data_IF_030375237970
#
_entry.id   IF_030375237970
#
_cell.length_a   1.000
_cell.length_b   1.000
_cell.length_c   1.000
_cell.angle_alpha   90.00
_cell.angle_beta   90.00
_cell.angle_gamma   90.00
#
_symmetry.space_group_name_H-M   'P 1'
#
loop_
_entity.id
_entity.type
_entity.pdbx_description
1 polymer ?
#
# COMPACT_ATOMS: atom_id res chain seq x y z
N UNK A 1 37.52 -15.63 39.96
CA UNK A 1 37.69 -15.52 38.15
C UNK A 1 36.22 -15.69 37.97
N UNK A 2 35.78 -14.57 37.32
CA UNK A 2 34.11 -14.56 37.26
C UNK A 2 34.88 -14.62 35.28
N UNK A 3 34.46 -15.36 34.74
CA UNK A 3 34.82 -14.99 33.24
C UNK A 3 33.15 -14.24 32.48
N UNK A 4 33.11 -13.00 32.44
CA UNK A 4 32.47 -12.18 31.72
C UNK A 4 32.26 -12.71 30.13
N UNK A 5 31.54 -13.64 29.74
CA UNK A 5 31.45 -13.30 28.30
C UNK A 5 30.36 -12.64 27.35
N UNK A 6 30.76 -11.42 26.96
CA UNK A 6 29.55 -10.31 26.66
C UNK A 6 29.02 -11.09 25.12
N UNK A 7 28.16 -11.63 25.51
CA UNK A 7 26.83 -11.52 24.09
C UNK A 7 26.58 -10.42 23.51
N UNK A 8 27.79 -10.03 22.44
CA UNK A 8 27.48 -9.19 21.29
C UNK A 8 26.28 -9.39 20.64
N UNK A 9 24.96 -9.73 21.10
CA UNK A 9 23.38 -10.53 20.72
C UNK A 9 23.13 -9.29 20.31
N UNK A 10 22.64 -8.83 18.84
CA UNK A 10 22.19 -7.30 18.47
C UNK A 10 20.64 -7.75 19.22
N UNK A 11 20.25 -7.37 20.05
CA UNK A 11 18.70 -7.04 20.22
C UNK A 11 18.03 -6.56 19.11
N UNK A 12 17.55 -6.80 18.41
CA UNK A 12 16.74 -6.51 16.90
C UNK A 12 16.67 -7.53 16.25
N UNK A 13 17.72 -8.87 16.07
CA UNK A 13 17.49 -9.43 15.21
C UNK A 13 16.58 -10.54 15.46
N UNK A 14 15.78 -10.15 14.71
CA UNK A 14 14.05 -11.33 14.92
C UNK A 14 14.16 -12.94 14.78
N UNK A 15 13.48 -13.41 15.85
CA UNK A 15 13.09 -15.01 16.20
C UNK A 15 12.96 -15.11 14.52
N UNK A 16 13.19 -15.00 13.52
CA UNK A 16 12.55 -15.68 11.83
C UNK A 16 13.89 -16.14 11.43
N UNK A 17 13.53 -16.80 10.75
CA UNK A 17 14.66 -17.95 9.78
C UNK A 17 15.10 -16.75 8.58
N UNK A 18 14.64 -16.06 8.25
CA UNK A 18 15.01 -14.77 7.53
C UNK A 18 15.84 -13.73 8.31
N UNK A 19 16.72 -13.03 7.69
CA UNK A 19 17.33 -12.04 8.26
C UNK A 19 17.01 -10.70 7.65
N UNK A 20 16.33 -10.80 6.66
CA UNK A 20 15.91 -9.43 6.12
C UNK A 20 14.20 -9.23 6.66
N UNK A 21 14.04 -8.18 7.36
CA UNK A 21 12.54 -8.36 8.13
C UNK A 21 10.85 -8.36 7.30
N UNK A 22 11.46 -7.84 5.93
CA UNK A 22 10.27 -8.04 5.02
C UNK A 22 10.25 -9.24 4.90
N UNK A 23 10.99 -10.19 4.79
CA UNK A 23 10.99 -11.61 4.48
C UNK A 23 10.36 -12.52 5.28
N UNK A 24 9.56 -13.28 5.08
CA UNK A 24 9.10 -15.01 5.87
C UNK A 24 9.73 -16.12 5.46
N UNK A 25 9.98 -17.26 5.81
CA UNK A 25 10.29 -18.68 5.55
C UNK A 25 9.67 -19.09 4.89
N UNK A 26 9.95 -19.79 3.32
CA UNK A 26 8.92 -20.58 2.54
C UNK A 26 8.87 -21.69 3.26
N UNK A 27 7.56 -22.07 4.03
CA UNK A 27 6.90 -23.49 4.52
C UNK A 27 6.48 -24.60 4.25
N UNK A 28 7.20 -25.66 4.11
CA UNK A 28 6.49 -26.52 3.77
C UNK A 28 5.34 -27.03 3.80
N UNK A 29 4.59 -27.93 2.96
CA UNK A 29 3.35 -28.37 3.30
C UNK A 29 3.13 -29.50 4.67
N UNK A 30 2.18 -28.69 5.62
CA UNK A 30 1.82 -29.81 7.03
C UNK A 30 1.86 -31.11 6.56
N UNK A 31 2.23 -32.34 6.87
CA UNK A 31 1.15 -33.87 7.03
C UNK A 31 0.73 -34.16 8.29
N UNK A 32 -0.07 -35.03 8.08
CA UNK A 32 -0.28 -36.14 9.27
C UNK A 32 0.75 -36.54 10.37
N UNK A 33 1.91 -36.41 9.81
CA UNK A 33 3.41 -36.80 10.26
C UNK A 33 4.58 -35.63 10.88
N UNK A 34 4.39 -35.25 10.20
CA UNK A 34 5.10 -33.71 9.72
C UNK A 34 4.67 -32.52 10.13
N UNK A 35 5.26 -32.09 10.55
CA UNK A 35 4.69 -30.53 11.12
C UNK A 35 5.68 -29.45 10.41
N UNK A 36 4.94 -28.50 9.46
CA UNK A 36 5.36 -27.71 8.74
C UNK A 36 6.57 -26.92 9.22
N UNK A 37 7.82 -26.60 8.44
CA UNK A 37 9.19 -26.62 8.55
C UNK A 37 9.65 -25.61 7.90
N UNK A 38 10.34 -24.90 8.33
CA UNK A 38 11.07 -23.97 6.54
C UNK A 38 11.72 -25.17 5.46
N UNK A 39 11.73 -24.72 4.20
CA UNK A 39 12.41 -24.96 3.57
C UNK A 39 13.73 -24.68 3.43
N UNK A 40 14.33 -26.14 2.93
CA UNK A 40 16.21 -26.05 3.35
C UNK A 40 16.53 -25.72 1.42
N UNK A 41 17.58 -25.07 1.27
CA UNK A 41 18.22 -24.53 0.32
C UNK A 41 19.67 -24.96 0.28
N UNK A 42 20.26 -24.89 -0.74
CA UNK A 42 21.97 -24.89 -1.08
C UNK A 42 22.08 -23.51 -1.76
N UNK A 43 23.11 -22.49 -1.28
CA UNK A 43 23.28 -21.29 -1.97
C UNK A 43 24.07 -21.47 -2.99
N UNK A 44 24.47 -22.12 -3.66
CA UNK A 44 24.89 -22.88 -4.98
C UNK A 44 23.68 -23.34 -6.29
N UNK A 45 22.96 -23.98 -5.51
CA UNK A 45 21.81 -24.34 -6.62
C UNK A 45 20.46 -23.45 -6.49
N UNK A 46 20.18 -22.60 -5.60
CA UNK A 46 19.30 -22.09 -6.18
C UNK A 46 17.56 -22.72 -6.05
N UNK A 47 17.80 -23.59 -5.38
CA UNK A 47 16.42 -24.65 -5.55
C UNK A 47 15.37 -24.23 -4.54
N UNK A 48 15.10 -22.71 -4.38
CA UNK A 48 14.29 -22.55 -3.64
C UNK A 48 12.51 -22.49 -4.89
N UNK A 49 11.36 -23.23 -3.84
CA UNK A 49 10.04 -22.65 -4.76
C UNK A 49 9.77 -21.14 -4.98
N UNK A 50 8.95 -21.35 -6.18
CA UNK A 50 8.82 -20.42 -6.53
C UNK A 50 7.92 -19.46 -5.80
N UNK A 51 8.24 -18.06 -5.51
CA UNK A 51 7.38 -17.58 -4.65
C UNK A 51 7.39 -16.17 -4.93
N UNK A 52 7.57 -14.95 -3.89
CA UNK A 52 7.61 -13.19 -4.31
C UNK A 52 9.36 -13.21 -3.74
N UNK A 53 9.91 -13.13 -4.80
CA UNK A 53 11.24 -13.06 -4.95
C UNK A 53 12.28 -13.43 -4.16
N UNK A 54 12.27 -14.98 -4.11
CA UNK A 54 12.64 -16.31 -3.10
C UNK A 54 13.99 -16.23 -3.44
N UNK A 55 14.69 -16.04 -2.27
CA UNK A 55 16.42 -15.92 -2.15
C UNK A 55 16.36 -17.21 -1.10
N UNK A 56 17.61 -17.73 -1.28
CA UNK A 56 18.37 -18.93 -0.58
C UNK A 56 19.54 -17.75 0.79
N UNK A 57 18.92 -17.84 1.86
CA UNK A 57 19.42 -17.04 2.68
C UNK A 57 20.09 -18.21 4.06
N UNK A 58 21.55 -18.07 4.63
CA UNK A 58 21.60 -18.52 5.86
C UNK A 58 21.27 -18.09 7.23
N UNK A 59 20.14 -18.49 7.75
CA UNK A 59 19.71 -18.17 9.33
C UNK A 59 20.33 -18.80 10.55
N UNK A 60 20.68 -17.11 10.60
CA UNK A 60 21.31 -17.52 12.14
C UNK A 60 20.32 -18.32 13.14
N UNK A 61 19.18 -18.46 13.10
CA UNK A 61 18.24 -19.27 14.12
C UNK A 61 18.14 -20.87 13.61
N UNK A 62 18.21 -21.05 12.80
CA UNK A 62 18.36 -22.22 12.45
C UNK A 62 19.52 -23.10 12.10
N UNK A 63 20.96 -22.41 12.01
CA UNK A 63 21.97 -22.36 11.48
C UNK A 63 22.17 -23.60 10.20
N UNK A 64 20.95 -22.75 9.25
CA UNK A 64 20.69 -23.82 7.84
C UNK A 64 20.56 -22.65 7.01
N UNK A 65 20.44 -22.98 5.62
CA UNK A 65 20.07 -22.12 4.61
C UNK A 65 19.03 -22.80 4.06
N UNK A 66 17.75 -21.35 4.08
CA UNK A 66 16.76 -21.39 4.26
C UNK A 66 15.81 -20.39 2.98
N UNK A 67 15.02 -21.26 2.41
CA UNK A 67 14.14 -20.49 1.41
C UNK A 67 13.31 -19.33 2.07
N UNK A 68 13.30 -18.32 1.69
CA UNK A 68 12.46 -17.08 2.00
C UNK A 68 12.17 -16.48 0.96
N UNK A 69 10.71 -15.61 1.30
CA UNK A 69 10.20 -14.71 0.32
C UNK A 69 9.89 -13.73 1.19
N UNK A 70 9.44 -12.51 0.38
CA UNK A 70 9.04 -11.38 0.63
C UNK A 70 7.87 -11.29 1.23
N UNK A 71 7.00 -11.26 2.42
CA UNK A 71 5.85 -11.11 2.96
C UNK A 71 4.86 -10.91 2.08
N UNK A 72 3.49 -11.38 2.05
CA UNK A 72 2.44 -11.05 1.09
C UNK A 72 2.03 -9.48 1.34
N UNK A 73 2.68 -9.21 2.92
CA UNK A 73 1.63 -7.80 3.72
C UNK A 73 2.83 -7.02 3.73
N UNK A 74 4.26 -7.46 3.25
CA UNK A 74 5.36 -6.38 3.21
C UNK A 74 5.92 -6.15 1.81
N UNK A 75 6.19 -4.84 1.36
CA UNK A 75 6.71 -4.87 0.65
C UNK A 75 8.60 -4.55 0.92
N UNK A 76 8.96 -5.06 -0.19
CA UNK A 76 11.07 -4.36 -0.17
C UNK A 76 10.84 -2.53 0.49
N UNK A 77 11.36 -2.95 1.38
CA UNK A 77 11.61 -1.52 1.61
C UNK A 77 12.68 -0.78 0.94
N UNK A 78 12.61 0.52 0.43
CA UNK A 78 13.09 1.71 -0.35
C UNK A 78 13.12 2.84 0.84
N UNK A 79 14.67 3.48 0.47
CA UNK A 79 14.94 4.33 0.71
C UNK A 79 14.27 6.13 0.60
N UNK A 80 14.21 6.87 1.44
CA UNK A 80 13.60 8.25 1.42
C UNK A 80 13.87 8.90 -0.29
N UNK A 81 12.87 9.48 -0.66
CA UNK A 81 13.49 10.59 -1.52
C UNK A 81 14.72 10.88 -1.73
N UNK A 82 15.34 11.22 -3.16
CA UNK A 82 16.56 11.30 -3.64
C UNK A 82 17.93 10.95 -2.57
N UNK A 83 17.52 9.43 -2.49
CA UNK A 83 18.52 8.21 -2.19
C UNK A 83 18.39 7.16 -2.60
N UNK A 84 19.20 6.42 -3.02
CA UNK A 84 19.69 5.04 -3.83
C UNK A 84 19.58 3.72 -3.02
N UNK A 85 18.64 3.02 -2.75
CA UNK A 85 18.32 1.54 -2.18
C UNK A 85 19.71 0.77 -1.66
N UNK A 86 20.79 0.72 -1.37
CA UNK A 86 21.21 -0.57 -0.48
C UNK A 86 20.69 -1.33 0.27
N UNK A 87 20.13 -2.30 -0.30
CA UNK A 87 18.96 -3.27 0.41
C UNK A 87 19.42 -4.43 1.72
N UNK A 88 20.40 -3.22 2.24
CA UNK A 88 20.94 -3.72 3.66
C UNK A 88 20.34 -2.86 4.75
N UNK A 89 20.16 -3.53 5.68
CA UNK A 89 19.81 -3.29 6.89
C UNK A 89 20.72 -2.30 7.88
N UNK A 90 20.37 -1.84 8.31
CA UNK A 90 21.23 -0.78 9.59
C UNK A 90 20.84 -0.97 10.68
N UNK A 91 21.11 -0.92 11.79
CA UNK A 91 20.78 -0.69 13.56
C UNK A 91 20.72 0.32 13.58
N UNK A 92 20.04 0.26 14.57
CA UNK A 92 20.11 1.73 15.73
C UNK A 92 21.31 2.44 16.09
N UNK A 93 22.73 1.48 15.87
CA UNK A 93 23.79 2.17 16.83
C UNK A 93 24.42 3.35 15.36
N UNK A 94 24.60 4.30 16.14
CA UNK A 94 25.45 5.67 15.43
C UNK A 94 26.35 5.38 14.39
N UNK A 95 27.37 4.15 14.80
CA UNK A 95 28.41 3.90 14.38
C UNK A 95 28.02 3.19 13.63
N UNK A 96 28.16 3.58 11.88
CA UNK A 96 27.92 3.21 10.72
C UNK A 96 27.91 1.38 10.44
N UNK A 97 27.49 1.15 10.06
CA UNK A 97 27.39 -0.21 9.03
C UNK A 97 26.83 0.16 8.23
N UNK A 98 26.76 1.12 7.81
CA UNK A 98 26.59 1.37 5.74
C UNK A 98 27.87 1.44 5.41
N UNK A 99 28.23 1.02 4.10
CA UNK A 99 29.09 1.68 3.64
C UNK A 99 29.61 2.93 3.14
N UNK A 100 31.19 3.64 2.73
CA UNK A 100 31.22 4.68 2.28
C UNK A 100 30.41 5.20 1.48
N UNK A 101 29.42 6.78 2.03
CA UNK A 101 28.76 7.07 1.06
C UNK A 101 27.22 7.04 1.37
N UNK A 102 27.32 6.27 2.09
CA UNK A 102 25.55 5.64 2.42
C UNK A 102 25.33 6.12 3.88
N UNK A 103 24.34 6.66 4.55
CA UNK A 103 23.90 6.72 5.78
C UNK A 103 22.70 5.75 6.16
N UNK A 104 22.58 5.50 7.59
CA UNK A 104 21.05 4.92 7.98
C UNK A 104 19.89 5.22 8.26
N UNK A 105 18.79 5.58 7.40
CA UNK A 105 17.61 5.77 7.32
C UNK A 105 16.47 5.37 7.54
N UNK A 106 15.38 5.41 7.78
CA UNK A 106 14.30 4.74 7.96
C UNK A 106 13.32 4.60 6.90
N UNK A 107 13.28 3.16 6.25
CA UNK A 107 12.60 2.92 4.83
C UNK A 107 11.30 3.78 4.37
N UNK A 108 10.91 3.62 3.43
CA UNK A 108 9.67 4.44 3.48
C UNK A 108 9.08 3.17 3.54
N UNK A 109 7.24 3.78 4.20
CA UNK A 109 6.24 2.23 4.42
C UNK A 109 6.23 1.72 5.82
N UNK A 110 8.05 2.08 6.04
CA UNK A 110 8.13 1.29 7.70
C UNK A 110 9.01 2.05 8.27
N UNK A 111 8.94 2.68 9.17
CA UNK A 111 10.26 3.46 9.61
C UNK A 111 10.92 2.61 10.44
N UNK A 112 10.44 1.15 11.34
CA UNK A 112 10.76 0.31 12.12
C UNK A 112 11.99 -0.34 11.40
N UNK A 113 11.92 -0.08 9.88
CA UNK A 113 12.99 -0.89 9.13
C UNK A 113 14.19 0.62 8.61
N UNK A 114 15.22 0.19 8.83
CA UNK A 114 16.25 1.28 8.81
C UNK A 114 17.57 0.39 7.63
N UNK A 115 17.55 1.50 6.69
CA UNK A 115 18.57 0.92 5.53
C UNK A 115 19.53 1.56 5.10
N UNK A 116 20.66 1.44 4.85
CA UNK A 116 21.79 2.09 4.31
C UNK A 116 20.96 2.90 2.46
N UNK A 117 21.05 3.96 2.71
CA UNK A 117 20.77 5.00 1.65
C UNK A 117 21.75 5.95 1.26
N UNK A 118 22.01 5.54 0.37
CA UNK A 118 23.09 6.66 -0.65
C UNK A 118 22.85 8.26 -1.49
N UNK A 119 22.44 9.69 -0.74
CA UNK A 119 22.26 10.58 -1.77
C UNK A 119 22.29 10.31 -3.10
N UNK A 120 20.93 10.36 -3.67
CA UNK A 120 21.43 10.71 -5.25
C UNK A 120 20.72 11.63 -5.81
N UNK A 121 20.66 12.96 -6.13
CA UNK A 121 19.58 13.87 -6.42
C UNK A 121 18.77 13.41 -8.23
N UNK A 122 20.22 13.12 -9.08
CA UNK A 122 19.37 12.30 -10.34
C UNK A 122 18.84 11.27 -10.53
N UNK A 123 18.14 10.93 -9.13
CA UNK A 123 17.07 9.60 -9.35
C UNK A 123 15.68 9.77 -9.75
N UNK A 124 15.49 9.63 -10.92
CA UNK A 124 13.98 9.36 -11.15
C UNK A 124 12.90 8.66 -10.24
N UNK A 125 12.12 9.03 -9.60
CA UNK A 125 10.86 8.53 -9.26
C UNK A 125 9.72 8.28 -9.90
N UNK A 126 8.98 6.83 -10.04
CA UNK A 126 7.67 6.64 -10.77
C UNK A 126 6.73 7.18 -9.85
N UNK A 127 5.82 8.30 -10.19
CA UNK A 127 4.76 8.84 -9.30
C UNK A 127 3.72 8.25 -10.23
N UNK A 128 2.96 7.89 -9.65
CA UNK A 128 2.35 7.92 -8.10
C UNK A 128 2.81 7.08 -7.13
N UNK A 129 3.46 6.10 -7.24
CA UNK A 129 3.66 4.95 -6.88
C UNK A 129 4.65 5.23 -5.62
N UNK A 130 5.73 6.19 -5.95
CA UNK A 130 6.50 6.70 -4.99
C UNK A 130 5.43 7.09 -3.55
N UNK A 131 4.89 8.02 -3.94
CA UNK A 131 3.73 9.20 -3.05
C UNK A 131 2.83 7.93 -2.26
N UNK A 132 2.38 6.78 -3.04
CA UNK A 132 1.42 5.77 -1.90
C UNK A 132 2.25 5.40 -1.12
N UNK A 133 3.74 5.37 -1.62
CA UNK A 133 4.37 4.05 -0.42
C UNK A 133 5.26 5.13 0.92
N UNK A 134 5.89 6.36 0.56
CA UNK A 134 5.64 7.25 1.72
C UNK A 134 4.46 7.41 2.46
N UNK A 135 3.75 7.81 2.27
CA UNK A 135 2.30 8.22 3.01
C UNK A 135 1.73 6.74 3.15
N UNK A 136 2.73 5.48 3.43
CA UNK A 136 2.05 4.15 3.77
C UNK A 136 0.75 3.90 3.48
N UNK A 137 0.20 4.50 2.32
CA UNK A 137 -1.52 3.47 1.63
C UNK A 137 -0.93 2.56 1.01
N UNK A 138 0.27 2.28 0.21
CA UNK A 138 1.08 0.92 0.20
C UNK A 138 1.98 0.57 0.94
N UNK A 139 2.00 -0.55 1.44
CA UNK A 139 0.99 -1.97 1.07
C UNK A 139 -0.01 -1.68 2.33
N UNK A 140 -0.34 -0.78 3.43
CA UNK A 140 -0.78 -1.46 4.37
C UNK A 140 -2.74 -0.91 3.85
N UNK A 141 -2.94 -0.11 3.34
CA UNK A 141 -4.29 0.18 2.43
C UNK A 141 -4.27 -0.33 1.39
N UNK A 142 -3.78 -0.12 0.50
CA UNK A 142 -3.93 -0.72 -0.98
C UNK A 142 -2.42 -2.27 -1.04
N UNK A 143 -2.69 -3.35 -1.65
CA UNK A 143 -1.85 -3.69 -1.81
C UNK A 143 -0.73 -3.61 -2.83
N UNK A 144 -1.23 -2.58 -4.03
CA UNK A 144 -0.26 -2.34 -5.24
C UNK A 144 -0.70 -1.18 -5.35
N UNK A 145 0.39 -0.24 -5.75
CA UNK A 145 0.31 0.97 -5.58
C UNK A 145 -0.32 1.10 -7.84
N UNK A 146 -1.56 2.42 -7.62
CA UNK A 146 -1.86 2.59 -9.15
C UNK A 146 -0.78 2.73 -10.47
N UNK A 147 -1.07 2.17 -11.26
CA UNK A 147 -0.21 3.19 -12.71
C UNK A 147 -0.09 4.26 -13.13
N UNK A 148 -1.14 4.94 -12.83
CA UNK A 148 -1.61 6.09 -13.01
C UNK A 148 -1.97 7.13 -11.73
N UNK A 149 -1.73 8.42 -11.67
CA UNK A 149 -2.70 9.78 -10.68
C UNK A 149 -3.67 9.85 -11.50
N UNK A 150 -5.19 9.82 -10.62
CA UNK A 150 -6.63 9.92 -10.12
C UNK A 150 -6.82 11.46 -10.01
N UNK A 151 -6.84 12.41 -11.28
CA UNK A 151 -7.01 13.81 -10.67
C UNK A 151 -8.70 13.66 -10.30
N UNK A 152 -8.63 14.02 -9.54
CA UNK A 152 -10.00 14.67 -8.94
C UNK A 152 -10.50 15.93 -8.48
N UNK A 153 -11.65 16.65 -9.18
CA UNK A 153 -11.83 17.60 -8.76
C UNK A 153 -13.41 18.17 -8.12
N UNK A 154 -13.39 18.38 -7.02
CA UNK A 154 -14.95 18.69 -5.79
C UNK A 154 -15.09 19.91 -6.17
N UNK A 155 -16.11 20.48 -6.33
CA UNK A 155 -16.60 21.57 -6.79
C UNK A 155 -15.62 23.10 -7.07
N UNK A 156 -14.92 22.97 -8.36
CA UNK A 156 -13.58 23.71 -8.79
C UNK A 156 -12.91 23.79 -7.93
N UNK A 157 -12.56 22.68 -6.75
CA UNK A 157 -11.60 22.11 -6.05
C UNK A 157 -10.52 21.42 -6.48
N UNK A 158 -9.13 21.11 -7.26
CA UNK A 158 -8.61 19.98 -7.55
C UNK A 158 -8.12 19.60 -6.13
N UNK A 159 -7.98 18.04 -6.05
CA UNK A 159 -7.28 17.52 -4.71
C UNK A 159 -5.78 17.27 -5.21
N UNK A 160 -4.94 17.89 -4.71
CA UNK A 160 -3.52 17.19 -4.63
C UNK A 160 -3.27 15.84 -3.80
N UNK A 161 -2.90 14.74 -4.28
CA UNK A 161 -2.42 13.70 -3.62
C UNK A 161 -1.67 13.87 -2.64
N UNK A 162 -1.82 13.14 -1.48
CA UNK A 162 -1.80 13.38 0.18
C UNK A 162 -2.20 14.76 0.62
N UNK A 163 -2.78 15.48 -0.03
CA UNK A 163 -3.25 16.69 0.47
C UNK A 163 -4.19 16.58 1.83
N UNK A 164 -3.83 17.58 3.25
CA UNK A 164 -4.85 17.06 3.82
C UNK A 164 -5.43 18.61 4.52
N UNK A 165 -6.39 18.62 4.53
CA UNK A 165 -7.97 19.11 4.56
C UNK A 165 -8.08 19.33 6.07
N UNK A 166 -8.66 21.05 6.79
CA UNK A 166 -9.31 20.69 7.42
C UNK A 166 -11.11 21.13 7.85
N UNK A 167 -11.79 21.15 8.34
CA UNK A 167 -13.09 20.99 8.29
C UNK A 167 -13.84 21.84 7.27
N UNK A 168 -13.24 22.98 6.74
CA UNK A 168 -13.43 23.92 5.86
C UNK A 168 -13.48 23.49 4.24
N UNK A 169 -13.04 22.02 4.38
CA UNK A 169 -13.36 21.53 3.02
C UNK A 169 -14.60 20.66 2.79
N UNK A 170 -15.37 20.29 3.91
CA UNK A 170 -16.30 19.17 3.74
C UNK A 170 -17.92 19.85 2.91
N UNK A 171 -18.00 21.36 3.02
CA UNK A 171 -18.41 21.76 2.32
C UNK A 171 -18.27 21.46 0.68
N UNK A 172 -16.94 21.67 0.36
CA UNK A 172 -16.40 21.52 -1.34
C UNK A 172 -16.68 20.05 -1.28
N UNK A 173 -17.04 19.30 -0.33
CA UNK A 173 -16.60 17.24 -0.77
C UNK A 173 -18.44 17.30 -0.70
N UNK A 174 -19.10 17.70 -0.81
CA UNK A 174 -20.82 17.89 -0.78
C UNK A 174 -21.25 16.86 -2.00
N UNK A 175 -20.65 16.76 -3.42
CA UNK A 175 -20.86 16.26 -4.49
C UNK A 175 -19.73 15.42 -4.72
N UNK A 176 -19.85 14.17 -5.25
CA UNK A 176 -18.81 13.56 -6.06
C UNK A 176 -18.25 14.46 -7.01
N UNK A 177 -16.81 13.64 -6.98
CA UNK A 177 -15.73 14.43 -7.68
C UNK A 177 -16.03 14.14 -9.60
N UNK A 178 -15.68 14.91 -10.26
CA UNK A 178 -15.26 14.90 -11.59
C UNK A 178 -13.55 14.55 -11.37
N UNK A 179 -13.70 13.28 -12.39
CA UNK A 179 -12.47 12.56 -12.16
C UNK A 179 -11.81 12.49 -13.58
N UNK A 180 -9.99 12.37 -13.66
CA UNK A 180 -9.43 12.59 -15.24
C UNK A 180 -8.26 11.56 -14.66
N UNK A 181 -8.31 10.28 -15.06
CA UNK A 181 -7.06 9.06 -15.10
C UNK A 181 -5.83 10.11 -15.87
N UNK A 182 -5.00 9.99 -15.49
CA UNK A 182 -3.74 10.87 -16.38
C UNK A 182 -3.24 9.86 -17.06
N UNK A 183 -4.01 9.00 -17.89
CA UNK A 183 -3.96 8.25 -18.98
C UNK A 183 -5.62 8.11 -19.93
N UNK A 184 -5.51 7.63 -21.02
CA UNK A 184 -6.52 7.78 -21.95
C UNK A 184 -7.34 6.54 -21.65
N UNK A 185 -8.40 6.47 -21.10
CA UNK A 185 -9.37 5.40 -21.17
C UNK A 185 -10.04 4.48 -22.37
N UNK A 186 -9.97 3.07 -22.60
CA UNK A 186 -10.54 2.66 -23.90
C UNK A 186 -12.27 2.12 -24.02
N UNK A 187 -12.46 2.56 -24.89
CA UNK A 187 -13.87 2.91 -24.89
C UNK A 187 -14.83 1.50 -25.02
N UNK A 188 -14.14 0.72 -24.96
CA UNK A 188 -14.84 -0.64 -25.10
C UNK A 188 -14.22 -1.81 -23.79
N UNK A 189 -13.66 -1.08 -22.35
CA UNK A 189 -13.55 -1.31 -21.51
C UNK A 189 -14.66 -0.64 -20.37
N UNK A 190 -14.81 -1.52 -19.10
CA UNK A 190 -15.45 -1.29 -18.36
C UNK A 190 -14.33 -1.00 -17.34
N UNK A 191 -15.08 0.17 -16.23
CA UNK A 191 -14.08 0.66 -15.23
C UNK A 191 -15.25 0.50 -13.76
N UNK A 192 -14.80 0.60 -12.90
CA UNK A 192 -14.78 0.61 -11.22
C UNK A 192 -13.93 1.89 -10.73
N UNK A 193 -14.96 2.86 -10.10
CA UNK A 193 -14.86 3.69 -8.74
C UNK A 193 -15.27 3.21 -7.81
N UNK A 194 -13.79 3.22 -6.56
CA UNK A 194 -14.50 3.08 -5.42
C UNK A 194 -13.74 4.07 -4.53
N UNK A 195 -14.49 4.79 -3.42
CA UNK A 195 -14.25 5.81 -2.75
C UNK A 195 -14.38 4.90 -1.33
N UNK A 196 -13.44 5.18 -0.17
CA UNK A 196 -13.38 4.74 0.75
C UNK A 196 -12.64 5.00 1.55
N UNK A 197 -13.01 5.25 2.94
CA UNK A 197 -12.54 5.65 4.37
C UNK A 197 -11.57 5.02 5.19
N UNK A 198 -10.31 4.86 4.89
CA UNK A 198 -9.65 3.67 5.72
C UNK A 198 -9.47 3.92 6.74
N UNK A 199 -10.04 5.03 7.96
CA UNK A 199 -9.81 5.34 8.45
C UNK A 199 -10.94 4.61 9.79
N UNK A 200 -12.09 5.10 8.58
CA UNK A 200 -13.41 4.30 9.26
C UNK A 200 -14.00 3.01 8.52
N UNK A 201 -12.98 2.59 7.86
CA UNK A 201 -13.04 1.28 7.34
C UNK A 201 -14.66 1.14 6.07
N UNK A 202 -14.79 2.31 5.77
CA UNK A 202 -15.94 2.32 5.20
C UNK A 202 -16.18 2.33 3.52
N UNK A 203 -16.69 1.98 2.97
CA UNK A 203 -17.06 2.28 1.51
C UNK A 203 -18.30 3.56 1.38
N UNK A 204 -17.77 4.74 0.59
CA UNK A 204 -18.13 5.69 0.96
C UNK A 204 -18.70 5.86 -0.32
N UNK A 205 -18.92 5.74 -1.68
CA UNK A 205 -18.78 5.45 -2.82
C UNK A 205 -18.28 4.58 -3.52
N UNK A 206 -19.43 3.69 -4.15
CA UNK A 206 -18.88 2.33 -5.22
C UNK A 206 -19.92 2.51 -6.60
N UNK A 207 -19.16 2.71 -7.93
CA UNK A 207 -19.56 2.78 -9.41
C UNK A 207 -19.06 1.85 -10.05
N UNK A 208 -19.67 1.13 -10.38
CA UNK A 208 -19.02 -0.30 -11.33
C UNK A 208 -19.59 -0.61 -12.57
N UNK A 209 -19.08 -0.59 -13.57
CA UNK A 209 -19.64 -0.89 -15.22
C UNK A 209 -19.99 0.23 -15.78
N UNK A 210 -18.70 1.33 -15.69
CA UNK A 210 -18.93 2.71 -16.31
C UNK A 210 -17.97 2.64 -17.54
N UNK A 211 -18.54 2.79 -18.61
CA UNK A 211 -17.95 2.91 -19.89
C UNK A 211 -17.29 4.27 -20.01
N UNK A 212 -16.36 4.34 -20.84
CA UNK A 212 -15.67 4.99 -21.23
C UNK A 212 -16.06 6.11 -22.53
N UNK A 213 -15.90 6.80 -22.53
CA UNK A 213 -16.33 7.64 -24.16
C UNK A 213 -14.80 8.51 -24.47
N UNK A 214 -14.85 8.76 -25.74
CA UNK A 214 -13.12 9.61 -25.76
C UNK A 214 -12.31 9.62 -24.57
N UNK A 215 -12.10 9.13 -24.26
CA UNK A 215 -11.65 8.23 -23.56
C UNK A 215 -11.46 9.15 -21.80
N UNK A 216 -12.58 9.46 -21.56
CA UNK A 216 -13.21 10.27 -20.60
C UNK A 216 -14.03 9.00 -19.69
N UNK A 217 -14.30 8.68 -18.31
CA UNK A 217 -15.40 8.38 -17.87
C UNK A 217 -16.81 9.00 -17.83
N UNK A 218 -17.53 7.93 -18.31
CA UNK A 218 -19.12 8.45 -18.57
C UNK A 218 -20.12 7.95 -17.26
N UNK A 219 -20.12 9.26 -16.39
CA UNK A 219 -20.50 8.92 -14.67
C UNK A 219 -21.67 9.61 -15.05
N UNK A 220 -22.63 9.59 -15.55
CA UNK A 220 -23.92 10.13 -16.00
C UNK A 220 -24.89 10.03 -14.27
N UNK A 221 -25.81 11.03 -14.76
CA UNK A 221 -27.14 10.88 -13.49
C UNK A 221 -27.79 10.05 -13.08
N UNK A 222 -27.66 8.76 -14.20
CA UNK A 222 -28.39 7.69 -14.46
C UNK A 222 -27.74 6.72 -13.91
N UNK A 223 -26.19 6.68 -14.25
CA UNK A 223 -25.13 5.97 -13.70
C UNK A 223 -25.73 5.50 -12.38
N UNK A 224 -25.96 3.62 -12.16
CA UNK A 224 -26.75 3.31 -10.74
C UNK A 224 -25.55 3.36 -10.00
N UNK A 225 -25.18 3.45 -9.05
CA UNK A 225 -24.35 3.54 -8.09
C UNK A 225 -24.97 2.19 -7.08
N UNK A 226 -23.33 1.28 -7.10
CA UNK A 226 -24.02 0.54 -6.02
C UNK A 226 -23.79 0.56 -4.84
N UNK A 227 -23.02 1.44 -4.00
CA UNK A 227 -22.70 2.47 -3.00
C UNK A 227 -23.07 3.73 -3.51
N UNK A 228 -24.22 4.60 -3.27
CA UNK A 228 -24.18 6.19 -3.58
C UNK A 228 -23.41 7.16 -2.93
N UNK A 229 -22.76 7.80 -3.49
CA UNK A 229 -21.62 9.26 -2.86
C UNK A 229 -22.30 9.35 -1.55
N UNK A 230 -21.52 9.49 -0.24
CA UNK A 230 -21.85 9.69 0.82
C UNK A 230 -20.52 10.67 1.28
N UNK A 231 -20.96 11.97 1.28
CA UNK A 231 -20.53 13.22 1.60
C UNK A 231 -19.61 12.59 3.00
N UNK A 232 -18.41 13.60 3.24
CA UNK A 232 -18.00 13.55 4.99
C UNK A 232 -18.58 14.14 5.85
N UNK A 233 -18.71 13.77 6.78
CA UNK A 233 -19.45 14.54 7.28
C UNK A 233 -18.41 15.10 9.01
N UNK A 234 -18.69 16.26 9.74
CA UNK A 234 -18.01 16.63 10.39
C UNK A 234 -17.88 16.04 11.74
N UNK A 235 -19.08 15.11 11.84
CA UNK A 235 -19.25 14.21 12.43
C UNK A 235 -18.95 12.54 13.08
N UNK A 236 -18.41 12.53 11.74
CA UNK A 236 -17.79 11.03 11.40
C UNK A 236 -17.02 10.48 12.47
N UNK A 237 -17.06 9.22 12.44
CA UNK A 237 -16.36 8.74 13.27
C UNK A 237 -15.53 7.45 13.24
N UNK A 238 -13.61 7.23 13.18
CA UNK A 238 -13.96 7.83 14.78
C UNK A 238 -13.18 9.54 15.11
N UNK A 239 -13.67 10.48 15.51
CA UNK A 239 -13.48 11.66 15.52
C UNK A 239 -11.35 12.26 15.35
N UNK A 240 -11.49 13.16 13.89
CA UNK A 240 -9.99 13.37 13.76
C UNK A 240 -9.31 13.56 12.16
N UNK A 241 -8.54 12.70 12.08
CA UNK A 241 -7.95 12.60 10.39
C UNK A 241 -8.62 11.59 10.05
N UNK A 242 -9.29 11.91 8.87
CA UNK A 242 -9.87 10.87 8.24
C UNK A 242 -9.30 10.47 6.75
N UNK A 243 -8.48 9.51 6.56
CA UNK A 243 -7.54 8.90 4.88
C UNK A 243 -8.41 8.59 3.81
N UNK A 244 -9.10 9.40 2.61
CA UNK A 244 -10.03 8.58 1.82
C UNK A 244 -9.17 8.20 0.77
N UNK A 245 -9.60 7.52 -0.04
CA UNK A 245 -8.51 6.30 -0.77
C UNK A 245 -9.25 6.55 -2.24
N UNK A 246 -9.23 7.22 -3.01
CA UNK A 246 -9.89 7.15 -4.14
C UNK A 246 -9.27 6.36 -5.42
N UNK A 247 -9.90 5.08 -5.91
CA UNK A 247 -9.27 4.01 -6.51
C UNK A 247 -10.18 4.23 -8.21
N UNK A 248 -10.02 3.71 -9.08
CA UNK A 248 -10.42 3.31 -10.37
C UNK A 248 -9.63 2.59 -11.32
N UNK A 249 -10.22 0.86 -11.41
CA UNK A 249 -9.55 0.21 -11.89
C UNK A 249 -10.79 -0.45 -13.28
N UNK A 250 -9.72 -0.83 -14.22
CA UNK A 250 -10.16 -1.20 -15.28
C UNK A 250 -10.62 -3.03 -15.39
N UNK A 251 -11.87 -2.94 -15.21
CA UNK A 251 -12.67 -4.23 -15.22
C UNK A 251 -12.08 -5.89 -16.21
N UNK A 252 -11.86 -6.66 -15.54
CA UNK A 252 -11.28 -7.66 -16.01
C UNK A 252 -13.09 -8.32 -16.32
N UNK A 253 -13.87 -8.16 -15.83
CA UNK A 253 -15.56 -8.85 -16.53
C UNK A 253 -16.55 -7.51 -15.73
N UNK A 254 -17.84 -7.98 -15.85
CA UNK A 254 -18.70 -7.60 -15.55
C UNK A 254 -19.23 -7.40 -14.44
N UNK A 255 -19.47 -6.92 -13.03
CA UNK A 255 -20.62 -6.78 -12.04
C UNK A 255 -21.46 -7.30 -12.16
N UNK A 256 -21.90 -8.16 -11.75
CA UNK A 256 -23.47 -8.67 -11.91
C UNK A 256 -24.12 -7.88 -10.21
N UNK A 257 -25.41 -8.18 -10.76
CA UNK A 257 -26.18 -7.84 -9.38
C UNK A 257 -25.84 -8.58 -8.12
N UNK A 258 -25.70 -9.56 -8.50
CA UNK A 258 -25.25 -10.36 -7.13
C UNK A 258 -23.78 -10.04 -6.24
N UNK A 259 -23.35 -9.69 -6.89
CA UNK A 259 -21.72 -9.05 -6.50
C UNK A 259 -22.06 -8.49 -6.03
N UNK A 260 -22.41 -6.89 -6.65
CA UNK A 260 -22.74 -5.79 -6.29
C UNK A 260 -23.81 -5.70 -4.90
N UNK A 261 -24.88 -6.71 -4.75
CA UNK A 261 -25.77 -6.50 -2.88
C UNK A 261 -25.38 -6.96 -2.23
N UNK A 262 -23.89 -7.45 -2.40
CA UNK A 262 -22.82 -8.21 -1.07
C UNK A 262 -21.71 -7.61 -0.85
N UNK A 263 -21.67 -6.25 -1.67
CA UNK A 263 -20.22 -5.59 -1.03
C UNK A 263 -20.35 -5.46 0.24
N UNK A 264 -19.95 -5.59 1.15
CA UNK A 264 -19.95 -5.00 2.30
C UNK A 264 -19.15 -3.04 2.72
N UNK A 265 -20.37 -2.56 2.93
CA UNK A 265 -19.96 -1.25 3.23
C UNK A 265 -19.35 -0.50 3.93
N UNK A 266 -19.26 -1.56 5.58
CA UNK A 266 -18.60 -1.43 6.76
C UNK A 266 -16.90 -2.26 7.15
N UNK A 267 -16.57 -2.22 7.60
CA UNK A 267 -15.30 -3.11 7.67
C UNK A 267 -14.27 -3.30 6.81
N UNK A 268 -13.99 -2.27 6.09
CA UNK A 268 -13.66 -2.68 4.64
C UNK A 268 -12.62 -2.80 4.36
N UNK A 269 -12.02 -3.70 3.95
CA UNK A 269 -10.17 -3.62 3.78
C UNK A 269 -10.21 -3.95 2.32
N UNK A 270 -9.25 -3.09 1.44
CA UNK A 270 -9.15 -2.82 0.08
C UNK A 270 -8.37 -4.25 -0.04
N UNK A 271 -7.33 -5.07 0.50
CA UNK A 271 -6.51 -6.06 -0.07
C UNK A 271 -7.58 -7.48 -0.08
N UNK A 272 -8.13 -7.47 1.17
CA UNK A 272 -9.22 -8.83 1.16
C UNK A 272 -10.23 -8.71 0.30
N UNK A 273 -10.63 -7.11 0.11
CA UNK A 273 -12.31 -6.93 -1.18
C UNK A 273 -11.58 -7.36 -2.39
N UNK A 274 -10.56 -7.17 -2.86
CA UNK A 274 -9.95 -7.04 -4.01
C UNK A 274 -9.38 -8.86 -4.43
N UNK A 275 -9.01 -9.29 -3.50
CA UNK A 275 -8.78 -10.36 -3.27
C UNK A 275 -10.08 -11.30 -3.76
N UNK A 276 -11.71 -11.05 -2.78
CA UNK A 276 -12.71 -11.28 -2.69
C UNK A 276 -13.46 -11.37 -4.31
N UNK A 277 -12.78 -10.36 -4.86
CA UNK A 277 -13.53 -9.74 -6.13
C UNK A 277 -12.29 -9.91 -7.79
N UNK A 278 -11.45 -10.63 -7.33
CA UNK A 278 -9.83 -10.96 -8.10
C UNK A 278 -10.85 -11.46 -9.79
N UNK A 279 -11.97 -12.07 -9.66
CA UNK A 279 -12.55 -11.95 -10.71
C UNK A 279 -12.93 -11.30 -11.85
N UNK A 280 -13.23 -10.18 -11.11
CA UNK A 280 -13.52 -8.72 -12.26
C UNK A 280 -12.90 -7.84 -12.10
N UNK A 281 -12.22 -7.24 -11.07
CA UNK A 281 -10.96 -6.65 -10.74
C UNK A 281 -9.89 -7.26 -10.80
N UNK A 282 -8.53 -6.49 -11.44
CA UNK A 282 -7.40 -6.70 -10.70
C UNK A 282 -6.77 -5.86 -9.70
N UNK A 283 -5.36 -6.89 -8.95
CA UNK A 283 -5.19 -6.23 -7.54
C UNK A 283 -4.66 -4.82 -7.99
N UNK A 284 -3.85 -4.81 -9.19
CA UNK A 284 -3.46 -2.91 -8.81
C UNK A 284 -4.63 -2.18 -10.16
N UNK A 285 -5.01 -0.99 -8.83
CA UNK A 285 -6.04 0.12 -9.77
C UNK A 285 -4.89 0.72 -11.04
N UNK A 286 -6.14 0.95 -12.10
CA UNK A 286 -5.16 1.69 -13.15
C UNK A 286 -4.84 3.23 -12.41
N UNK A 287 -5.53 3.52 -11.96
CA UNK A 287 -5.32 5.42 -11.59
C UNK A 287 -5.62 5.00 -9.94
N UNK A 288 -5.19 6.43 -9.13
CA UNK A 288 -5.62 6.49 -7.92
C UNK A 288 -4.95 7.70 -6.90
N UNK A 289 -5.83 8.56 -6.33
CA UNK A 289 -5.32 9.04 -5.40
C UNK A 289 -5.75 9.22 -3.58
N UNK A 290 -5.32 9.87 -3.11
CA UNK A 290 -5.53 9.90 -1.97
C UNK A 290 -5.51 11.02 -1.01
N UNK A 291 -6.21 11.57 0.42
CA UNK A 291 -6.36 12.82 0.41
C UNK A 291 -6.88 12.52 2.43
N UNK A 292 -6.52 13.50 2.87
CA UNK A 292 -7.27 13.53 4.07
C UNK A 292 -8.00 15.16 4.65
N UNK A 293 -9.32 14.63 5.26
CA UNK A 293 -9.98 15.61 6.21
C UNK A 293 -10.32 15.40 7.27
N UNK A 294 -10.14 16.65 8.27
CA UNK A 294 -10.24 16.60 10.03
C UNK A 294 -11.48 16.78 10.10
N UNK A 295 -12.31 16.10 10.88
CA UNK A 295 -13.69 16.14 11.34
C UNK A 295 -13.52 17.86 12.08
N UNK A 296 -12.28 18.16 12.51
CA UNK A 296 -11.90 19.36 13.62
C UNK A 296 -11.79 20.06 12.49
N UNK A 297 -11.98 21.96 13.17
CA UNK A 297 -11.34 22.85 12.85
C UNK A 297 -9.87 22.72 13.34
N UNK A 298 -9.16 23.67 12.63
CA UNK A 298 -7.60 23.87 12.95
C UNK A 298 -8.01 25.71 13.40
N UNK A 299 -8.50 25.88 14.48
CA UNK A 299 -8.21 26.84 14.89
C UNK A 299 -7.13 28.29 14.96
N UNK A 300 -6.15 27.32 15.01
CA UNK A 300 -4.51 28.18 14.55
C UNK A 300 -4.49 28.84 13.42
N UNK A 301 -5.71 28.49 12.63
CA UNK A 301 -4.97 29.29 11.41
C UNK A 301 -6.13 30.68 11.59
N UNK A 302 -6.74 30.87 12.83
CA UNK A 302 -7.55 32.11 12.89
C UNK A 302 -6.52 33.16 13.96
N UNK A 303 -5.30 33.25 12.91
CA UNK A 303 -4.37 34.76 14.26
C UNK A 303 -4.69 36.14 12.84
#
# INVERSE_FOLDING_TARGET
MKGILDSHLVKGWSNSDCVRPWQQAQMSKPTLRIPSRAIECHPDDHNCPAGRNPVCQYSLRSQKYVCCEDKKDADIPTCPKYYETLLLPCGNSVDSQCPRGYRCLGSLGDDSIKLCCKPNKTLQYREPEHTFRENRIVPRLLPIAPAYELIATFNDEQIAMGQLFDASILDRLADPPVMSAGVELQDEKLYTIILADSTSKSVVWLVANIAAFDGQLEIHRRTKSAVSYQPPDSTDKPVGMHTMILALFEQNDTWTQKDLARIAMDDFHFGEWLEEYAHVLPSQPLAATFYGYSTKNDDRKRI
#
